data_IF_265218056091
#
_entry.id   IF_265218056091
#
_cell.length_a   1.000
_cell.length_b   1.000
_cell.length_c   1.000
_cell.angle_alpha   90.00
_cell.angle_beta   90.00
_cell.angle_gamma   90.00
#
_symmetry.space_group_name_H-M   'P 1'
#
loop_
_entity.id
_entity.type
_entity.pdbx_description
1 polymer ?
#
# COMPACT_ATOMS: atom_id res chain seq x y z
N UNK A 1 13.09 13.04 -16.15
CA UNK A 1 12.46 12.23 -15.30
C UNK A 1 13.06 10.99 -14.87
N UNK A 2 14.24 10.40 -15.65
CA UNK A 2 15.32 9.22 -15.13
C UNK A 2 15.89 9.66 -14.20
N UNK A 3 16.51 10.87 -14.48
CA UNK A 3 17.60 11.20 -13.29
C UNK A 3 16.82 10.88 -12.03
N UNK A 4 15.62 11.61 -11.59
CA UNK A 4 14.54 12.01 -10.33
C UNK A 4 14.33 10.26 -9.62
N UNK A 5 13.60 9.40 -10.68
CA UNK A 5 13.57 7.50 -10.08
C UNK A 5 15.01 7.19 -10.14
N UNK A 6 16.07 7.36 -10.36
CA UNK A 6 17.58 7.16 -9.89
C UNK A 6 17.51 7.63 -9.11
N UNK A 7 17.68 8.55 -8.55
CA UNK A 7 18.03 9.86 -7.17
C UNK A 7 17.26 8.96 -6.13
N UNK A 8 16.11 9.03 -6.26
CA UNK A 8 15.19 8.16 -5.52
C UNK A 8 15.64 6.56 -5.46
N UNK A 9 15.67 6.10 -6.37
CA UNK A 9 16.18 4.35 -5.92
C UNK A 9 17.57 4.66 -4.85
N UNK A 10 18.16 5.35 -5.22
CA UNK A 10 19.40 5.66 -4.11
C UNK A 10 19.42 5.91 -2.73
N UNK A 11 18.34 6.90 -2.85
CA UNK A 11 18.07 7.32 -1.50
C UNK A 11 17.14 6.65 -0.62
N UNK A 12 16.57 5.43 -1.22
CA UNK A 12 15.86 4.30 -0.55
C UNK A 12 16.60 3.04 -0.52
N UNK A 13 18.30 3.31 -0.86
CA UNK A 13 18.91 2.06 -1.49
C UNK A 13 18.07 0.84 -2.13
N UNK A 14 17.26 1.16 -3.24
CA UNK A 14 16.69 -0.47 -3.76
C UNK A 14 17.04 -0.47 -5.17
N UNK A 15 17.05 -1.26 -5.33
CA UNK A 15 16.29 -1.48 -7.04
C UNK A 15 15.27 -1.43 -7.33
N UNK A 16 15.42 -1.07 -8.64
CA UNK A 16 14.09 -0.60 -9.53
C UNK A 16 12.73 -1.73 -9.20
N UNK A 17 13.36 -2.93 -9.45
CA UNK A 17 12.20 -3.85 -9.25
C UNK A 17 11.84 -4.35 -8.36
N UNK A 18 12.54 -4.46 -6.86
CA UNK A 18 12.25 -4.71 -5.85
C UNK A 18 10.80 -3.20 -5.04
N UNK A 19 11.98 -2.29 -5.19
CA UNK A 19 11.14 -0.65 -5.52
C UNK A 19 9.58 -0.78 -6.27
N UNK A 20 10.29 -1.32 -7.28
CA UNK A 20 8.35 -1.55 -8.22
C UNK A 20 7.34 -2.68 -7.46
N UNK A 21 8.01 -3.71 -7.24
CA UNK A 21 6.99 -4.88 -6.48
C UNK A 21 6.52 -4.39 -5.05
N UNK A 22 7.13 -3.86 -4.45
CA UNK A 22 6.99 -3.06 -2.96
C UNK A 22 5.62 -1.90 -3.30
N UNK A 23 5.62 -1.10 -3.88
CA UNK A 23 5.15 -0.41 -4.44
C UNK A 23 3.51 -0.46 -5.21
N UNK A 24 4.23 -1.35 -5.93
CA UNK A 24 2.50 -2.59 -6.57
C UNK A 24 1.69 -3.21 -5.65
N UNK A 25 2.77 -3.81 -4.57
CA UNK A 25 1.59 -5.01 -3.44
C UNK A 25 1.18 -3.27 -2.68
N UNK A 26 1.28 -2.33 -2.18
CA UNK A 26 0.84 -1.32 -1.26
C UNK A 26 -0.44 -0.86 -1.74
N UNK A 27 -0.40 -0.30 -3.47
CA UNK A 27 -1.31 0.54 -4.04
C UNK A 27 -2.34 -0.47 -4.40
N UNK A 28 -2.21 -1.78 -4.52
CA UNK A 28 -3.29 -2.97 -5.13
C UNK A 28 -3.90 -3.28 -3.27
N UNK A 29 -3.37 -3.55 -2.05
CA UNK A 29 -3.95 -3.21 -0.79
C UNK A 29 -4.84 -1.93 -0.34
N UNK A 30 -4.47 -0.67 -1.11
CA UNK A 30 -5.02 0.56 -1.12
C UNK A 30 -5.69 0.23 -1.42
N UNK A 31 -6.33 -0.11 -3.06
CA UNK A 31 -7.60 0.00 -3.35
C UNK A 31 -8.54 -0.95 -2.50
N UNK A 32 -7.59 -2.18 -2.74
CA UNK A 32 -8.69 -3.43 -2.12
C UNK A 32 -9.41 -2.90 -0.94
N UNK A 33 -8.77 -2.25 0.00
CA UNK A 33 -9.08 -1.54 1.49
C UNK A 33 -9.94 -0.70 1.30
N UNK A 34 -10.10 0.41 0.32
CA UNK A 34 -10.87 1.41 0.15
C UNK A 34 -12.17 0.89 -0.49
N UNK A 35 -12.47 -0.40 -1.77
CA UNK A 35 -13.36 -1.16 -1.43
C UNK A 35 -13.95 -1.99 -0.16
N UNK A 36 -13.54 -2.36 0.33
CA UNK A 36 -14.10 -2.52 1.60
C UNK A 36 -14.75 -1.92 2.20
N UNK A 37 -13.98 -0.82 2.30
CA UNK A 37 -14.84 0.60 3.26
C UNK A 37 -15.60 1.13 2.11
N UNK A 38 -16.06 1.24 1.03
CA UNK A 38 -17.25 1.70 0.18
C UNK A 38 -18.83 0.71 0.23
N UNK A 39 -17.83 -0.68 0.26
CA UNK A 39 -18.90 -1.53 0.49
C UNK A 39 -19.63 -1.69 2.15
N UNK A 40 -18.46 -1.57 3.05
CA UNK A 40 -19.52 -1.34 4.25
C UNK A 40 -20.00 -0.13 4.55
N UNK A 41 -19.65 1.00 3.69
CA UNK A 41 -20.67 2.47 3.87
C UNK A 41 -21.69 2.24 3.27
N UNK A 42 -21.93 1.22 2.42
CA UNK A 42 -23.33 1.01 1.78
C UNK A 42 -24.44 -0.17 2.64
N UNK A 43 -23.14 -1.10 3.13
CA UNK A 43 -23.74 -2.41 3.71
C UNK A 43 -22.63 -2.66 4.99
N UNK A 44 -23.32 -2.05 6.60
CA UNK A 44 -22.09 -1.73 7.34
C UNK A 44 -22.09 -3.27 8.28
N UNK A 45 -22.87 -4.43 7.61
CA UNK A 45 -22.99 -5.64 8.48
C UNK A 45 -21.85 -6.23 7.49
N UNK A 46 -20.91 -6.10 6.41
CA UNK A 46 -20.23 -6.30 5.57
C UNK A 46 -18.92 -5.40 5.99
N UNK A 47 -17.82 -6.34 6.08
CA UNK A 47 -16.66 -5.66 6.05
C UNK A 47 -16.08 -4.83 7.29
N UNK A 48 -16.83 -4.84 8.29
CA UNK A 48 -17.02 -4.76 9.25
C UNK A 48 -15.80 -3.52 10.08
N UNK A 49 -14.72 -4.85 10.05
CA UNK A 49 -12.92 -4.60 10.47
C UNK A 49 -12.02 -4.67 9.49
N UNK A 50 -12.38 -5.01 8.45
CA UNK A 50 -11.39 -5.68 7.15
C UNK A 50 -10.69 -4.40 6.41
N UNK A 51 -11.11 -3.70 5.98
CA UNK A 51 -10.65 -2.36 5.65
C UNK A 51 -9.84 -1.68 6.68
N UNK A 52 -10.27 -1.36 7.89
CA UNK A 52 -9.22 -0.89 8.85
C UNK A 52 -8.35 -1.71 9.76
N UNK A 53 -8.08 -3.04 9.46
CA UNK A 53 -7.27 -3.89 9.67
C UNK A 53 -6.22 -4.00 8.28
N UNK A 54 -7.19 -3.70 7.01
CA UNK A 54 -6.09 -3.76 6.25
C UNK A 54 -4.83 -2.84 5.94
N UNK A 55 -5.58 -1.51 6.17
CA UNK A 55 -4.76 -0.20 6.19
C UNK A 55 -3.67 -0.31 7.46
N UNK A 56 -4.18 -1.18 8.78
CA UNK A 56 -2.84 -1.19 9.64
C UNK A 56 -2.06 -1.99 9.18
N UNK A 57 -2.53 -3.18 8.54
CA UNK A 57 -1.05 -3.94 8.15
C UNK A 57 -0.60 -3.69 7.20
N UNK A 58 -1.05 -2.85 6.24
CA UNK A 58 -0.04 -1.98 5.45
C UNK A 58 1.02 -0.82 6.22
N UNK A 59 0.18 -0.01 6.90
CA UNK A 59 0.84 0.92 7.73
C UNK A 59 2.04 0.61 8.33
N UNK A 60 1.98 -0.89 8.82
CA UNK A 60 2.75 -1.74 9.47
C UNK A 60 4.06 -2.19 8.85
N UNK A 61 3.44 -2.73 7.54
CA UNK A 61 4.77 -3.11 6.14
C UNK A 61 5.23 -1.95 5.46
N UNK A 62 4.72 -0.73 5.75
CA UNK A 62 5.48 0.24 4.97
C UNK A 62 6.56 0.51 5.77
N UNK A 63 6.30 1.00 7.42
CA UNK A 63 6.60 1.29 8.58
C UNK A 63 8.70 0.12 8.66
N UNK A 64 8.08 -1.31 8.31
CA UNK A 64 8.62 -2.25 8.54
C UNK A 64 10.01 -2.16 7.58
N UNK A 65 10.00 -1.66 6.51
CA UNK A 65 10.82 -1.79 4.89
C UNK A 65 11.54 -0.14 5.04
N UNK A 66 11.29 0.65 5.85
CA UNK A 66 11.93 2.05 6.11
C UNK A 66 13.09 1.46 7.25
#
# INVERSE_FOLDING_TARGET
MIKKSKQHLYSVNESYFKHMKVAVKVGLNMILAGLMALIHALIPGIFQSNASNKIRELYEFINKQR
#
